data_IF_904437969296
#
_entry.id   IF_904437969296
#
_cell.length_a   1.000
_cell.length_b   1.000
_cell.length_c   1.000
_cell.angle_alpha   90.00
_cell.angle_beta   90.00
_cell.angle_gamma   90.00
#
_symmetry.space_group_name_H-M   'P 1'
#
loop_
_entity.id
_entity.type
_entity.pdbx_description
1 polymer ?
#
# COMPACT_ATOMS: atom_id res chain seq x y z
N UNK A 1 14.30 10.37 20.37
CA UNK A 1 14.47 11.09 19.98
C UNK A 1 14.26 10.79 19.12
N UNK A 2 14.40 10.93 18.97
CA UNK A 2 13.76 10.99 18.72
C UNK A 2 13.43 10.67 18.08
N UNK A 3 13.91 10.67 17.17
CA UNK A 3 13.55 10.45 17.18
C UNK A 3 13.18 10.75 16.60
N UNK A 4 13.36 10.76 15.79
CA UNK A 4 12.95 10.77 15.76
C UNK A 4 12.95 10.42 14.64
N UNK A 5 12.72 10.32 14.52
CA UNK A 5 12.76 10.25 13.87
C UNK A 5 12.33 10.35 13.13
N UNK A 6 12.26 10.29 13.15
CA UNK A 6 12.10 10.59 12.04
C UNK A 6 11.96 10.70 11.54
N UNK A 7 12.15 10.45 11.21
CA UNK A 7 12.77 11.18 10.74
C UNK A 7 12.37 10.94 9.32
N UNK A 8 12.61 10.71 9.85
CA UNK A 8 12.88 10.59 8.78
C UNK A 8 11.70 10.47 7.42
N UNK A 9 11.87 11.04 6.52
CA UNK A 9 11.16 11.62 5.70
C UNK A 9 10.48 10.55 5.13
N UNK A 10 10.88 10.07 5.04
CA UNK A 10 10.44 8.91 4.31
C UNK A 10 9.85 7.99 5.03
N UNK A 11 9.99 7.61 5.73
CA UNK A 11 9.46 6.38 6.52
C UNK A 11 8.07 6.45 6.70
N UNK A 12 7.93 6.35 7.44
CA UNK A 12 6.12 5.77 7.89
C UNK A 12 5.19 6.63 7.06
N UNK A 13 5.12 7.82 6.73
CA UNK A 13 4.38 8.86 6.23
C UNK A 13 4.34 8.54 4.92
N UNK A 14 5.61 7.88 4.16
CA UNK A 14 5.59 8.04 2.77
C UNK A 14 4.37 7.45 1.92
N UNK A 15 3.64 7.47 0.59
CA UNK A 15 3.29 6.80 0.04
C UNK A 15 4.20 5.70 -0.43
N UNK A 16 2.98 4.76 -1.18
CA UNK A 16 4.04 3.68 -1.19
C UNK A 16 4.10 4.07 -3.25
N UNK A 17 5.13 3.61 -3.62
CA UNK A 17 5.26 4.12 -5.19
C UNK A 17 4.34 2.84 -6.02
N UNK A 18 3.60 3.27 -7.06
CA UNK A 18 2.30 2.52 -7.54
C UNK A 18 3.79 1.07 -7.57
N UNK A 19 5.08 1.15 -8.36
CA UNK A 19 5.69 -0.42 -7.97
C UNK A 19 5.59 -1.04 -7.31
N UNK A 20 5.72 -0.41 -5.75
CA UNK A 20 5.27 -1.21 -4.85
C UNK A 20 4.45 -1.38 -4.54
N UNK A 21 3.51 -1.24 -4.61
CA UNK A 21 1.89 -1.40 -4.49
C UNK A 21 1.73 -2.67 -4.75
N UNK A 22 2.36 -2.78 -6.89
CA UNK A 22 2.00 -3.81 -7.40
C UNK A 22 2.90 -4.98 -6.69
N UNK A 23 3.93 -4.83 -6.73
CA UNK A 23 5.15 -5.63 -6.14
C UNK A 23 4.56 -6.91 -5.00
N UNK A 24 4.10 -5.88 -3.91
CA UNK A 24 3.59 -6.53 -2.88
C UNK A 24 1.91 -7.11 -3.04
N UNK A 25 1.38 -6.60 -4.06
CA UNK A 25 -0.07 -7.69 -4.50
C UNK A 25 0.97 -8.61 -4.98
N UNK A 26 1.53 -8.87 -6.05
CA UNK A 26 1.97 -10.21 -6.40
C UNK A 26 2.65 -10.96 -5.74
N UNK A 27 3.82 -10.53 -4.90
CA UNK A 27 4.48 -11.44 -4.20
C UNK A 27 3.16 -12.11 -3.08
N UNK A 28 2.42 -11.50 -2.76
CA UNK A 28 1.12 -12.18 -1.92
C UNK A 28 0.49 -12.93 -2.97
N UNK A 29 0.70 -13.12 -4.71
CA UNK A 29 -0.44 -14.15 -4.97
C UNK A 29 -1.57 -13.55 -5.16
N UNK A 30 -1.74 -12.02 -5.21
CA UNK A 30 -3.01 -11.91 -5.46
C UNK A 30 -3.57 -10.84 -6.33
N UNK A 31 -4.73 -10.84 -6.62
CA UNK A 31 -5.53 -10.24 -8.02
C UNK A 31 -5.44 -8.83 -7.61
N UNK A 32 -5.46 -8.33 -8.62
CA UNK A 32 -6.01 -6.60 -7.84
C UNK A 32 -7.48 -6.83 -6.80
N UNK A 33 -8.48 -7.51 -7.33
CA UNK A 33 -9.68 -7.46 -7.04
C UNK A 33 -9.79 -8.08 -5.68
N UNK A 34 -8.65 -9.19 -5.11
CA UNK A 34 -8.95 -9.79 -4.21
C UNK A 34 -7.88 -8.79 -2.95
N UNK A 35 -7.21 -7.97 -3.55
CA UNK A 35 -6.31 -7.22 -2.58
C UNK A 35 -7.17 -6.05 -2.22
N UNK A 36 -7.96 -5.80 -3.18
CA UNK A 36 -8.72 -4.29 -2.93
C UNK A 36 -9.63 -4.74 -1.60
N UNK A 37 -10.31 -5.92 -1.70
CA UNK A 37 -11.26 -6.54 -0.74
C UNK A 37 -10.36 -7.01 -0.19
N UNK A 38 -9.47 -7.49 0.17
CA UNK A 38 -8.84 -7.65 1.51
C UNK A 38 -9.16 -6.52 2.46
N UNK A 39 -8.28 -5.39 1.63
CA UNK A 39 -8.42 -4.01 3.14
C UNK A 39 -10.13 -3.22 2.92
N UNK A 40 -10.80 -4.08 2.06
CA UNK A 40 -12.04 -3.12 2.05
C UNK A 40 -12.06 -1.69 1.24
N UNK A 41 -11.30 -1.68 0.16
CA UNK A 41 -11.61 -0.93 -0.77
C UNK A 41 -11.63 -1.55 -2.01
N UNK A 42 -12.31 -0.60 -3.08
CA UNK A 42 -13.12 -0.97 -4.46
C UNK A 42 -11.53 -1.43 -5.46
N UNK A 43 -11.88 -2.19 -6.58
CA UNK A 43 -10.91 -2.89 -7.62
C UNK A 43 -10.47 -1.61 -8.26
N UNK A 44 -11.61 -0.35 -8.60
CA UNK A 44 -11.00 0.84 -9.48
C UNK A 44 -10.24 1.99 -8.61
N UNK A 45 -10.11 1.60 -7.14
CA UNK A 45 -9.56 2.16 -6.12
C UNK A 45 -8.03 1.65 -6.05
N UNK A 46 -7.75 0.39 -6.26
CA UNK A 46 -6.74 -0.19 -6.21
C UNK A 46 -5.94 0.17 -7.54
N UNK A 47 -7.05 0.02 -8.84
CA UNK A 47 -5.99 0.02 -9.91
C UNK A 47 -5.24 1.07 -10.51
N UNK A 48 -6.19 2.61 -9.51
CA UNK A 48 -5.74 3.98 -9.81
C UNK A 48 -4.40 4.16 -8.97
N UNK A 49 -4.27 3.19 -8.00
CA UNK A 49 -2.80 3.16 -7.34
C UNK A 49 -1.68 2.71 -8.13
N UNK A 50 -1.78 1.28 -8.56
CA UNK A 50 -0.60 0.53 -9.84
C UNK A 50 -0.79 1.51 -10.73
N UNK A 51 -1.60 2.09 -10.88
CA UNK A 51 -1.44 3.44 -12.26
C UNK A 51 -0.57 4.43 -12.07
N UNK A 52 -0.65 5.16 -10.91
CA UNK A 52 -0.10 6.16 -10.39
C UNK A 52 -0.68 7.28 -10.70
N UNK A 53 -2.32 7.02 -10.76
CA UNK A 53 -3.38 8.34 -11.01
C UNK A 53 -3.57 8.70 -9.77
N UNK A 54 -3.59 7.97 -8.52
CA UNK A 54 -3.37 8.44 -7.42
C UNK A 54 -2.72 7.92 -6.50
N UNK A 55 -2.87 8.61 -5.62
CA UNK A 55 -1.74 7.74 -4.39
C UNK A 55 -2.20 6.92 -3.31
N UNK A 56 -1.73 6.04 -2.80
CA UNK A 56 -2.21 4.98 -1.90
C UNK A 56 -2.02 5.95 -0.17
N UNK A 57 -3.00 5.97 0.24
CA UNK A 57 -2.98 6.68 1.43
C UNK A 57 -2.37 5.75 2.12
N UNK A 58 -0.89 6.41 3.34
CA UNK A 58 -0.53 5.27 4.27
C UNK A 58 -0.55 4.16 4.75
N UNK A 59 -1.85 4.19 5.85
CA UNK A 59 -2.93 3.76 5.85
C UNK A 59 -3.26 2.57 5.58
N UNK A 60 -4.00 2.61 4.21
CA UNK A 60 -4.50 1.40 3.52
C UNK A 60 -2.87 0.58 3.39
N UNK A 61 -1.88 0.81 2.98
CA UNK A 61 -0.43 0.25 2.67
C UNK A 61 0.09 -0.65 4.20
N UNK A 62 -0.38 -0.06 5.26
CA UNK A 62 -0.04 -0.74 6.14
C UNK A 62 -1.26 -1.46 6.80
N UNK A 63 -2.20 -1.36 6.49
CA UNK A 63 -3.16 -2.48 6.96
C UNK A 63 -3.12 -4.00 6.09
N UNK A 64 -2.82 -3.05 4.40
CA UNK A 64 -2.68 -4.42 3.48
C UNK A 64 -1.60 -4.83 3.79
N UNK A 65 -0.28 -4.39 4.10
CA UNK A 65 1.06 -5.15 4.50
C UNK A 65 0.77 -5.89 5.89
N UNK A 66 -0.03 -5.88 6.41
CA UNK A 66 -0.08 -6.53 8.12
C UNK A 66 -1.08 -7.15 7.74
N UNK A 67 -2.06 -7.70 6.55
CA UNK A 67 -3.01 -8.73 6.56
C UNK A 67 -2.32 -9.93 5.69
N UNK A 68 -1.59 -9.28 4.39
CA UNK A 68 -0.85 -10.38 3.70
C UNK A 68 0.60 -10.86 4.66
N UNK A 69 0.95 -10.16 6.09
CA UNK A 69 1.81 -10.89 6.56
C UNK A 69 1.20 -12.30 7.45
N UNK A 70 -0.08 -12.33 7.89
CA UNK A 70 -0.80 -12.64 8.41
C UNK A 70 -0.64 -14.51 8.60
#
# INVERSE_FOLDING_TARGET
MPSHPNRGPKGPTANPAPAEVRAAREAAGLSQTAAAALIHCTLRGWQEWEAGNRRMHPAFWELFRIKVAS
#
